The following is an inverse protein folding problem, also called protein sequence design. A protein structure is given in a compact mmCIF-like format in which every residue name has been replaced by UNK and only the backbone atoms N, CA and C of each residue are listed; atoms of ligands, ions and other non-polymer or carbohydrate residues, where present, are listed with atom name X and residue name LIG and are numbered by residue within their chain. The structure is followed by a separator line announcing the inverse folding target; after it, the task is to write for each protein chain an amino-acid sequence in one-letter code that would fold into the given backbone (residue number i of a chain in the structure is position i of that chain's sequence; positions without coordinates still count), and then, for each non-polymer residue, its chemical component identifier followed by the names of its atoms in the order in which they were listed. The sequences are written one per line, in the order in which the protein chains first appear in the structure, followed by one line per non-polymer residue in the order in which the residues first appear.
data_IF_209992738557
#
_entry.id   IF_209992738557
#
_cell.length_a   1.000
_cell.length_b   1.000
_cell.length_c   1.000
_cell.angle_alpha   90.00
_cell.angle_beta   90.00
_cell.angle_gamma   90.00
#
_symmetry.space_group_name_H-M   'P 1'
#
loop_
_entity.id
_entity.type
_entity.pdbx_description
1 polymer ?
#
# COMPACT_ATOMS: atom_id res chain seq x y z
N UNK A 1 -42.14 28.64 38.35
CA UNK A 1 -41.71 28.66 36.86
C UNK A 1 -43.19 27.70 36.32
N UNK A 2 -43.79 28.26 35.30
CA UNK A 2 -45.30 27.71 35.28
C UNK A 2 -44.95 26.77 34.51
N UNK A 3 -46.03 25.66 34.62
CA UNK A 3 -46.26 24.10 34.27
C UNK A 3 -46.10 24.29 32.68
N UNK A 4 -46.50 25.21 31.76
CA UNK A 4 -46.27 24.99 30.45
C UNK A 4 -44.49 25.28 29.99
N UNK A 5 -44.14 26.18 30.37
CA UNK A 5 -42.51 26.30 30.29
C UNK A 5 -41.82 24.35 30.35
N UNK A 6 -42.44 23.86 31.64
CA UNK A 6 -41.51 22.85 31.55
C UNK A 6 -41.50 21.70 30.99
N UNK A 7 -43.10 21.55 30.20
CA UNK A 7 -43.38 20.58 28.98
C UNK A 7 -42.61 21.11 27.84
N UNK A 8 -42.18 22.46 27.75
CA UNK A 8 -41.73 22.63 26.36
C UNK A 8 -40.31 22.01 26.07
N UNK A 9 -39.25 22.65 27.80
CA UNK A 9 -38.08 22.07 27.86
C UNK A 9 -38.35 20.52 27.56
N UNK A 10 -38.96 19.72 28.41
CA UNK A 10 -38.77 18.09 28.57
C UNK A 10 -39.31 17.55 27.06
N UNK A 11 -40.07 18.02 26.38
CA UNK A 11 -40.14 18.14 24.92
C UNK A 11 -38.53 18.45 23.61
N UNK A 12 -37.94 19.10 24.54
CA UNK A 12 -36.62 19.85 23.70
C UNK A 12 -36.13 18.60 23.51
N UNK A 13 -35.46 18.19 25.31
CA UNK A 13 -34.34 17.15 25.39
C UNK A 13 -35.05 15.82 25.11
N UNK A 14 -36.21 15.43 24.71
CA UNK A 14 -36.75 14.32 23.88
C UNK A 14 -36.59 14.56 22.41
N UNK A 15 -36.50 15.33 21.71
CA UNK A 15 -35.96 15.69 20.29
C UNK A 15 -34.57 15.04 20.40
N UNK A 16 -33.89 16.24 21.68
CA UNK A 16 -32.29 16.10 21.46
C UNK A 16 -31.72 15.01 21.43
N UNK A 17 -32.25 13.90 22.35
CA UNK A 17 -31.77 12.47 22.87
C UNK A 17 -32.23 11.57 21.55
N UNK A 18 -32.93 12.00 20.77
CA UNK A 18 -33.71 11.15 19.16
C UNK A 18 -33.00 11.38 18.41
N UNK A 19 -32.46 12.84 18.33
CA UNK A 19 -31.70 13.24 17.08
C UNK A 19 -30.19 12.43 17.46
N UNK A 20 -29.79 12.56 18.75
CA UNK A 20 -28.57 12.29 18.90
C UNK A 20 -28.58 10.64 18.90
N UNK A 21 -29.53 9.79 19.40
CA UNK A 21 -29.71 8.47 18.84
C UNK A 21 -29.52 7.78 17.27
N UNK A 22 -30.63 8.73 16.63
CA UNK A 22 -30.55 8.50 15.32
C UNK A 22 -28.58 8.83 14.48
N UNK A 23 -28.14 10.30 15.25
CA UNK A 23 -27.20 10.35 14.51
C UNK A 23 -26.05 9.20 15.62
N UNK A 24 -25.91 8.33 16.61
CA UNK A 24 -25.06 7.82 17.27
C UNK A 24 -25.51 6.00 15.84
N UNK A 25 -26.29 5.63 15.71
CA UNK A 25 -27.01 4.66 14.93
C UNK A 25 -26.78 4.98 13.55
N UNK A 26 -26.55 6.14 12.89
CA UNK A 26 -26.46 6.14 11.70
C UNK A 26 -24.93 5.99 11.50
N UNK A 27 -23.90 6.27 12.38
CA UNK A 27 -22.94 5.95 12.11
C UNK A 27 -22.36 4.89 12.91
N UNK A 28 -23.18 4.26 13.40
CA UNK A 28 -22.84 2.99 13.63
C UNK A 28 -23.31 1.46 12.55
N UNK A 29 -24.35 2.29 12.03
CA UNK A 29 -24.84 1.70 10.95
C UNK A 29 -24.06 1.96 9.75
N UNK A 30 -23.73 2.50 9.41
CA UNK A 30 -22.50 2.73 8.06
C UNK A 30 -21.03 2.36 8.74
N UNK A 31 -20.80 2.56 9.88
CA UNK A 31 -19.60 0.96 10.08
C UNK A 31 -19.98 -0.20 9.87
N UNK A 32 -21.65 -0.75 9.55
CA UNK A 32 -21.28 -2.06 9.14
C UNK A 32 -21.90 -2.46 7.92
N UNK A 33 -21.74 -1.23 6.82
CA UNK A 33 -22.06 -1.28 5.57
C UNK A 33 -20.79 -0.53 4.91
N UNK A 34 -19.90 -1.42 4.79
CA UNK A 34 -19.08 -2.58 3.92
C UNK A 34 -18.33 -3.51 4.30
N UNK A 35 -18.62 -4.56 5.16
CA UNK A 35 -17.73 -5.75 4.80
C UNK A 35 -17.33 -6.11 3.98
N UNK A 36 -17.68 -5.64 2.91
CA UNK A 36 -17.15 -6.64 1.50
C UNK A 36 -16.23 -5.62 0.71
N UNK A 37 -15.59 -6.10 0.31
CA UNK A 37 -14.47 -4.96 -0.72
C UNK A 37 -14.44 -5.60 -1.67
N UNK A 38 -14.12 -4.60 -2.77
CA UNK A 38 -14.01 -5.41 -4.27
C UNK A 38 -12.49 -5.10 -4.63
N UNK A 39 -12.02 -6.90 -4.79
CA UNK A 39 -10.91 -6.81 -5.31
C UNK A 39 -9.72 -6.29 -6.30
N UNK A 40 -10.90 -5.80 -7.43
CA UNK A 40 -10.43 -5.06 -8.86
C UNK A 40 -10.22 -3.89 -7.92
N UNK A 41 -10.94 -3.12 -7.32
CA UNK A 41 -10.95 -1.55 -6.76
C UNK A 41 -9.17 -1.75 -5.60
N UNK A 42 -9.50 -2.63 -4.75
CA UNK A 42 -8.36 -2.73 -3.97
C UNK A 42 -7.17 -2.99 -4.90
N UNK A 43 -7.11 -3.53 -5.98
CA UNK A 43 -5.85 -3.48 -6.46
C UNK A 43 -5.51 -2.34 -7.36
N UNK A 44 -6.58 -1.44 -7.70
CA UNK A 44 -6.39 -0.74 -8.46
C UNK A 44 -5.89 0.62 -7.00
N UNK A 45 -6.28 0.33 -6.09
CA UNK A 45 -5.92 1.22 -4.78
C UNK A 45 -4.37 0.72 -4.63
N UNK A 46 -4.02 -0.04 -4.33
CA UNK A 46 -2.45 -1.00 -4.54
C UNK A 46 -1.62 -0.31 -5.26
N UNK A 47 -1.79 -0.41 -6.64
CA UNK A 47 -1.19 0.37 -7.87
C UNK A 47 -0.98 2.01 -7.14
N UNK A 48 -2.33 2.59 -7.50
CA UNK A 48 -1.84 4.10 -6.58
C UNK A 48 -1.01 3.89 -5.39
N UNK A 49 -0.95 3.44 -4.53
CA UNK A 49 -0.30 3.48 -3.21
C UNK A 49 1.00 2.93 -3.68
N UNK A 50 1.29 2.21 -4.18
CA UNK A 50 2.63 2.14 -4.39
C UNK A 50 3.25 3.12 -5.87
N UNK A 51 3.05 3.51 -6.77
CA UNK A 51 3.35 4.94 -7.68
C UNK A 51 3.18 6.07 -6.38
N UNK A 52 2.74 6.59 -5.90
CA UNK A 52 2.64 7.86 -4.60
C UNK A 52 3.83 7.43 -3.99
N UNK A 53 3.63 5.85 -2.85
CA UNK A 53 4.77 5.75 -2.65
C UNK A 53 6.04 6.06 -3.37
N UNK A 54 6.37 5.66 -4.39
CA UNK A 54 7.61 5.56 -5.59
C UNK A 54 7.74 7.44 -5.55
N UNK A 55 6.87 8.21 -5.81
CA UNK A 55 7.05 9.49 -5.83
C UNK A 55 7.67 10.43 -4.36
N UNK A 56 7.40 9.82 -3.42
CA UNK A 56 7.70 10.01 -2.51
C UNK A 56 9.29 9.91 -2.40
N UNK A 57 9.81 8.87 -2.75
CA UNK A 57 11.34 8.00 -3.18
C UNK A 57 11.73 8.89 -3.37
N UNK A 58 11.31 9.26 -4.94
CA UNK A 58 12.02 10.42 -5.97
C UNK A 58 12.10 11.73 -4.97
N UNK A 59 11.09 12.29 -4.88
CA UNK A 59 11.10 13.73 -3.68
C UNK A 59 12.36 13.54 -2.88
N UNK A 60 12.34 12.80 -2.23
CA UNK A 60 13.41 12.48 -0.87
C UNK A 60 14.98 12.92 -1.90
N UNK A 61 15.21 11.72 -2.92
CA UNK A 61 16.30 11.58 -3.38
C UNK A 61 16.51 12.94 -3.88
N UNK A 62 15.82 13.52 -4.60
CA UNK A 62 15.81 15.06 -5.24
C UNK A 62 16.57 16.04 -4.66
N UNK A 63 16.49 15.85 -2.96
CA UNK A 63 16.76 16.49 -2.19
C UNK A 63 18.41 16.89 -2.00
N UNK A 64 19.17 17.61 -1.82
CA UNK A 64 20.47 18.09 -1.94
C UNK A 64 21.34 16.99 -0.57
N UNK A 65 20.70 17.04 0.21
CA UNK A 65 21.27 15.72 1.30
C UNK A 65 19.66 15.36 2.11
N UNK A 66 19.72 14.69 2.33
CA UNK A 66 19.06 13.17 3.26
C UNK A 66 19.56 12.23 4.31
N UNK A 67 18.83 12.72 5.31
CA UNK A 67 19.62 11.09 6.54
C UNK A 67 19.34 10.20 6.35
N UNK A 68 20.52 9.32 6.48
CA UNK A 68 20.56 7.84 6.75
C UNK A 68 20.80 7.54 8.43
N UNK A 69 19.67 6.89 8.71
CA UNK A 69 19.86 6.31 9.63
C UNK A 69 19.89 4.88 9.95
N UNK A 70 19.93 3.86 10.70
CA UNK A 70 20.22 2.18 10.68
C UNK A 70 19.12 1.83 11.78
N UNK A 71 18.35 1.01 12.08
CA UNK A 71 17.54 0.11 12.58
C UNK A 71 18.05 -1.04 13.35
N UNK A 72 19.35 -1.12 12.97
CA UNK A 72 20.41 -2.08 13.50
C UNK A 72 21.24 -2.85 12.57
N UNK A 73 21.20 -3.87 13.32
CA UNK A 73 22.47 -4.66 11.96
C UNK A 73 20.89 -6.02 11.54
N UNK A 74 21.60 -6.60 10.68
CA UNK A 74 21.24 -7.59 9.70
C UNK A 74 21.68 -9.08 10.92
N UNK A 75 21.20 -10.12 10.51
CA UNK A 75 21.13 -11.79 11.17
C UNK A 75 22.67 -11.65 11.17
N UNK A 76 23.21 -11.06 9.82
CA UNK A 76 24.53 -10.97 9.53
C UNK A 76 25.61 -10.30 9.33
N UNK A 77 25.11 -9.17 10.38
CA UNK A 77 25.76 -8.39 11.11
C UNK A 77 25.98 -7.15 10.22
N UNK A 78 25.34 -7.21 9.00
CA UNK A 78 25.27 -5.74 7.80
C UNK A 78 24.54 -4.69 8.65
N UNK A 79 24.70 -3.77 8.25
CA UNK A 79 23.62 -2.03 9.23
C UNK A 79 22.47 -2.31 7.96
N UNK A 80 21.32 -2.04 9.01
CA UNK A 80 20.39 -2.39 8.36
C UNK A 80 19.89 -1.02 7.98
N UNK A 81 19.92 0.08 6.69
CA UNK A 81 20.28 1.39 6.53
C UNK A 81 18.02 1.54 6.84
N UNK A 82 17.92 3.02 6.84
CA UNK A 82 16.67 3.65 7.02
C UNK A 82 16.76 4.90 6.59
N UNK A 83 15.74 5.40 5.62
CA UNK A 83 15.84 7.19 5.56
C UNK A 83 14.80 7.70 5.28
N UNK A 84 15.05 9.16 5.61
CA UNK A 84 13.64 9.69 5.49
C UNK A 84 12.54 9.12 4.51
N UNK A 85 12.74 8.78 2.84
CA UNK A 85 12.24 7.86 1.90
C UNK A 85 11.37 7.56 2.12
N UNK A 86 11.79 5.95 2.96
CA UNK A 86 10.82 4.73 3.61
C UNK A 86 9.91 5.71 4.73
N UNK A 87 10.47 6.56 5.74
CA UNK A 87 8.76 7.18 6.13
C UNK A 87 7.94 7.63 5.49
N UNK A 88 8.41 8.92 4.64
CA UNK A 88 7.70 9.29 3.90
C UNK A 88 6.91 8.43 2.61
N UNK A 89 6.90 7.51 2.10
CA UNK A 89 6.98 6.31 1.11
C UNK A 89 5.85 5.65 1.94
N UNK A 90 6.32 5.06 3.18
CA UNK A 90 5.17 4.27 4.24
C UNK A 90 3.99 5.29 4.60
N UNK A 91 3.94 6.79 4.97
CA UNK A 91 2.84 7.06 5.47
C UNK A 91 1.74 7.48 4.17
N UNK A 92 2.64 7.95 3.08
CA UNK A 92 2.06 7.69 1.73
C UNK A 92 1.11 6.73 1.25
N UNK A 93 1.51 5.75 0.99
CA UNK A 93 1.00 4.78 0.76
C UNK A 93 0.47 4.08 2.14
N UNK A 94 -0.07 4.15 3.12
CA UNK A 94 -0.75 3.91 4.31
C UNK A 94 -1.86 4.23 4.18
N UNK A 95 -1.72 5.94 4.32
CA UNK A 95 -2.88 6.87 4.23
C UNK A 95 -3.63 6.69 3.07
N UNK A 96 -3.04 6.45 1.61
CA UNK A 96 -3.96 6.09 0.58
C UNK A 96 -4.63 5.28 0.31
N UNK A 97 -4.47 3.99 1.18
CA UNK A 97 -5.42 2.71 1.13
C UNK A 97 -5.95 2.77 2.25
N UNK A 98 -5.69 3.95 3.49
CA UNK A 98 -6.61 3.72 4.96
C UNK A 98 -7.89 4.76 4.57
N UNK A 99 -7.29 5.95 3.53
CA UNK A 99 -8.62 6.78 3.00
C UNK A 99 -9.46 6.42 1.63
N UNK A 100 -9.04 4.93 0.99
CA UNK A 100 -9.60 4.49 0.54
C UNK A 100 -11.09 3.91 1.31
N UNK A 101 -10.00 2.78 2.36
CA UNK A 101 -10.33 1.73 2.67
C UNK A 101 -9.90 1.48 4.53
N UNK A 102 -11.14 1.81 4.95
CA UNK A 102 -10.92 3.06 6.30
C UNK A 102 -10.43 1.63 7.62
N UNK A 103 -11.37 0.73 7.17
CA UNK A 103 -10.88 -0.70 8.07
C UNK A 103 -10.14 -2.21 7.71
N UNK A 104 -9.41 -1.70 6.94
CA UNK A 104 -8.73 -2.84 5.91
C UNK A 104 -7.74 -2.73 6.70
N UNK A 105 -6.87 -4.26 7.19
CA UNK A 105 -5.49 -4.60 7.48
C UNK A 105 -4.31 -4.01 7.16
N UNK A 106 -3.49 -2.82 6.96
CA UNK A 106 -2.21 -2.28 6.49
C UNK A 106 -0.80 -2.73 7.28
N UNK A 107 -0.26 -3.38 6.74
CA UNK A 107 1.05 -4.06 7.69
C UNK A 107 2.17 -3.36 6.72
N UNK A 108 3.14 -2.41 7.45
CA UNK A 108 4.00 -2.52 6.62
C UNK A 108 5.34 -2.27 7.07
N UNK A 109 6.92 -2.98 6.47
CA UNK A 109 7.87 -2.73 7.27
C UNK A 109 8.28 -1.47 8.12
N UNK A 110 8.34 -0.77 7.49
CA UNK A 110 8.17 0.80 8.64
C UNK A 110 7.17 1.34 9.55
N UNK A 111 7.36 1.93 10.71
CA UNK A 111 6.27 2.34 11.29
C UNK A 111 6.97 3.87 12.19
N UNK A 112 6.28 4.87 11.57
CA UNK A 112 6.54 5.66 11.11
C UNK A 112 5.65 6.55 12.72
N UNK A 113 6.38 7.84 13.25
CA UNK A 113 5.35 8.18 14.40
C UNK A 113 4.12 9.17 14.23
N UNK A 114 3.67 9.84 12.67
CA UNK A 114 3.62 10.55 12.49
C UNK A 114 3.43 11.27 10.76
N UNK A 115 2.21 10.55 10.65
CA UNK A 115 1.67 10.50 8.68
C UNK A 115 0.81 11.53 9.19
N UNK A 116 0.63 12.43 9.65
CA UNK A 116 -0.33 13.45 9.70
C UNK A 116 -0.97 14.93 8.70
N UNK A 117 0.41 14.06 7.24
CA UNK A 117 0.04 15.37 6.41
C UNK A 117 0.06 15.26 4.85
N UNK A 118 -0.96 14.00 4.53
CA UNK A 118 -0.66 13.69 2.88
C UNK A 118 -1.72 13.74 2.89
N UNK A 119 -2.57 14.51 1.95
CA UNK A 119 -3.70 15.06 0.92
C UNK A 119 -3.81 14.11 -0.28
N UNK A 120 -4.19 12.94 0.12
CA UNK A 120 -4.30 12.43 -1.18
C UNK A 120 -5.41 12.48 -2.48
N UNK A 121 -5.47 13.38 -3.29
CA UNK A 121 -6.40 13.63 -4.20
C UNK A 121 -7.31 12.29 -4.80
N UNK A 122 -8.56 12.26 -4.58
CA UNK A 122 -9.52 11.32 -4.26
C UNK A 122 -9.21 10.59 -5.59
N UNK A 123 -8.76 9.44 -5.34
CA UNK A 123 -8.07 7.82 -6.47
C UNK A 123 -9.70 7.90 -7.55
N UNK A 124 -10.85 8.07 -6.73
CA UNK A 124 -12.16 7.82 -7.78
C UNK A 124 -11.84 8.37 -9.34
N UNK A 125 -11.62 9.27 -9.34
CA UNK A 125 -10.86 9.98 -10.46
C UNK A 125 -9.99 9.31 -11.69
N UNK A 126 -8.87 8.74 -10.84
CA UNK A 126 -7.91 7.86 -11.91
C UNK A 126 -8.27 6.31 -12.40
N UNK A 127 -9.70 5.60 -11.68
CA UNK A 127 -10.25 4.59 -12.27
C UNK A 127 -9.87 4.06 -13.27
N UNK A 128 -10.10 5.31 -14.63
CA UNK A 128 -10.43 5.40 -15.91
C UNK A 128 -9.07 4.18 -16.78
N UNK A 129 -8.34 4.32 -16.04
CA UNK A 129 -6.66 4.11 -17.19
C UNK A 129 -6.83 1.89 -16.62
N UNK A 130 -7.67 1.32 -15.50
CA UNK A 130 -7.62 0.31 -15.83
C UNK A 130 -8.71 -0.28 -16.19
N UNK A 131 -9.52 0.49 -16.96
CA UNK A 131 -10.34 -0.13 -18.05
C UNK A 131 -10.45 -1.16 -18.98
N UNK A 132 -9.13 -0.91 -19.89
CA UNK A 132 -8.44 -1.82 -20.51
C UNK A 132 -8.28 -2.96 -20.46
N UNK A 133 -8.51 -3.86 -18.71
CA UNK A 133 -8.59 -4.81 -18.53
C UNK A 133 -10.04 -5.54 -18.36
N UNK A 134 -10.53 -6.26 -18.42
CA UNK A 134 -11.44 -7.00 -18.81
C UNK A 134 -10.80 -8.34 -17.67
N UNK A 135 -11.32 -7.92 -16.46
CA UNK A 135 -10.89 -8.50 -15.07
C UNK A 135 -12.56 -8.74 -13.98
N UNK A 136 -12.67 -10.18 -14.49
CA UNK A 136 -13.89 -10.58 -13.17
C UNK A 136 -13.51 -10.25 -12.09
N UNK A 137 -14.19 -9.05 -11.28
CA UNK A 137 -14.00 -8.64 -9.88
C UNK A 137 -14.72 -10.08 -9.05
N UNK A 138 -14.06 -9.89 -8.13
CA UNK A 138 -13.80 -10.82 -6.66
C UNK A 138 -14.35 -10.09 -5.08
N UNK A 139 -15.66 -10.31 -4.69
CA UNK A 139 -15.92 -9.50 -3.14
C UNK A 139 -15.67 -10.30 -2.32
N UNK A 140 -14.65 -9.51 -1.41
CA UNK A 140 -14.61 -10.32 -0.44
C UNK A 140 -14.54 -9.91 1.51
N UNK A 141 -14.89 -10.13 2.26
CA UNK A 141 -14.78 -9.68 3.17
C UNK A 141 -13.63 -9.18 3.66
N UNK A 142 -13.51 -7.61 4.11
CA UNK A 142 -12.36 -7.32 4.68
C UNK A 142 -11.80 -7.88 5.51
N UNK A 143 -12.40 -8.81 6.70
CA UNK A 143 -11.88 -9.57 7.94
C UNK A 143 -10.63 -9.94 7.06
N UNK A 144 -10.84 -10.78 5.75
CA UNK A 144 -10.61 -12.04 5.55
C UNK A 144 -9.11 -11.24 4.66
N UNK A 145 -9.00 -9.97 4.89
CA UNK A 145 -7.80 -9.45 3.59
C UNK A 145 -6.75 -8.52 4.84
N UNK A 146 -5.46 -9.07 4.32
CA UNK A 146 -4.41 -8.17 4.69
C UNK A 146 -3.75 -7.46 3.65
N UNK A 147 -3.05 -6.00 3.55
CA UNK A 147 -2.21 -5.80 3.06
C UNK A 147 -0.90 -5.75 3.12
N UNK A 148 0.31 -6.10 2.87
CA UNK A 148 1.23 -6.20 3.28
C UNK A 148 2.00 -4.75 2.05
N UNK A 149 2.88 -3.99 2.64
CA UNK A 149 3.49 -2.99 2.40
C UNK A 149 5.09 -2.95 2.13
N UNK A 150 5.90 -2.86 1.54
CA UNK A 150 7.15 -2.22 1.26
C UNK A 150 7.89 -0.71 0.85
N UNK A 151 7.06 0.33 1.52
CA UNK A 151 7.56 1.63 1.25
C UNK A 151 9.13 1.59 0.21
N UNK A 152 10.23 1.08 0.56
CA UNK A 152 10.99 1.06 0.10
C UNK A 152 11.56 -0.09 -0.06
N UNK A 153 11.95 -0.87 -1.04
CA UNK A 153 12.95 -1.64 -1.01
C UNK A 153 13.96 -1.77 -2.18
N UNK A 154 15.13 -2.47 -1.78
CA UNK A 154 16.64 -1.86 -1.36
C UNK A 154 17.15 -0.81 -1.15
N UNK A 155 16.37 -0.36 0.21
CA UNK A 155 17.07 1.10 1.23
C UNK A 155 18.84 1.33 1.24
N UNK A 156 19.08 -0.41 0.93
CA UNK A 156 20.87 -0.20 0.57
C UNK A 156 21.66 0.71 -0.70
N UNK A 157 20.83 0.16 -1.74
CA UNK A 157 21.43 0.29 -2.92
C UNK A 157 20.68 1.80 -3.13
N UNK A 158 19.63 2.17 -2.81
CA UNK A 158 19.14 3.81 -2.76
C UNK A 158 20.35 4.60 -2.56
N UNK A 159 20.85 4.36 -1.17
CA UNK A 159 21.61 5.40 -0.39
C UNK A 159 22.85 5.28 -0.85
N UNK A 160 23.00 3.99 -1.96
CA UNK A 160 24.57 4.48 -2.95
C UNK A 160 24.29 4.94 -4.41
N UNK A 161 23.04 5.12 -4.83
CA UNK A 161 22.64 5.68 -5.79
C UNK A 161 22.19 4.82 -6.81
N UNK A 162 22.47 3.52 -6.17
CA UNK A 162 21.99 2.45 -7.36
C UNK A 162 20.11 2.22 -7.26
N UNK A 163 20.17 3.09 -8.22
CA UNK A 163 18.29 3.32 -8.22
C UNK A 163 17.64 2.63 -8.96
N UNK A 164 18.17 1.50 -10.10
CA UNK A 164 17.19 0.48 -10.97
C UNK A 164 17.13 -0.84 -9.89
N UNK A 165 17.49 -0.44 -8.50
CA UNK A 165 16.80 -2.02 -7.34
C UNK A 165 16.02 -1.34 -6.37
N UNK A 166 15.60 -0.04 -6.62
CA UNK A 166 14.47 0.16 -5.88
C UNK A 166 13.70 0.14 -6.13
N UNK A 167 12.47 -0.02 -5.32
CA UNK A 167 10.84 -0.53 -5.65
C UNK A 167 10.32 -0.02 -4.45
N UNK A 168 9.28 -0.03 -4.39
CA UNK A 168 7.58 0.21 -3.60
C UNK A 168 6.86 -1.00 -3.99
N UNK A 169 6.38 -1.68 -2.80
CA UNK A 169 5.73 -2.54 -3.24
C UNK A 169 4.22 -2.91 -2.21
N UNK A 170 3.11 -3.86 -2.77
CA UNK A 170 1.98 -4.13 -2.24
C UNK A 170 1.66 -5.35 -2.54
N UNK A 171 1.85 -5.94 -1.41
CA UNK A 171 0.98 -7.41 -1.64
C UNK A 171 -0.40 -7.47 -0.71
N UNK A 172 -1.24 -8.19 -1.26
CA UNK A 172 -2.77 -8.08 -1.01
C UNK A 172 -2.60 -10.01 -0.74
N UNK A 173 -3.16 -10.21 0.89
CA UNK A 173 -3.52 -11.83 1.35
C UNK A 173 -5.14 -11.35 1.41
N UNK A 174 -5.57 -12.95 1.39
CA UNK A 174 -6.88 -13.40 1.18
C UNK A 174 -6.87 -14.69 2.24
N UNK A 175 -7.21 -14.65 3.38
CA UNK A 175 -6.85 -15.59 4.39
C UNK A 175 -5.78 -16.08 4.59
N UNK A 176 -5.21 -15.08 4.64
CA UNK A 176 -3.76 -15.17 4.90
C UNK A 176 -2.53 -16.24 3.29
N UNK A 177 -3.63 -16.33 2.38
CA UNK A 177 -2.99 -16.42 0.69
C UNK A 177 -2.22 -15.16 -0.04
N UNK A 178 -1.38 -15.02 -0.23
CA UNK A 178 -1.12 -13.73 -1.37
C UNK A 178 -1.97 -14.33 -2.56
N UNK A 179 -2.46 -13.16 -2.57
CA UNK A 179 -3.45 -13.31 -4.48
C UNK A 179 -3.01 -12.33 -5.05
N UNK A 180 -2.76 -10.86 -4.54
CA UNK A 180 -2.41 -9.87 -5.85
C UNK A 180 -1.03 -9.39 -5.35
N UNK A 181 0.23 -9.27 -6.21
CA UNK A 181 1.11 -8.43 -5.73
C UNK A 181 1.29 -7.14 -6.57
N UNK A 182 2.02 -6.12 -6.33
CA UNK A 182 2.40 -4.40 -7.32
C UNK A 182 3.72 -4.46 -6.79
N UNK A 183 4.63 -4.10 -7.82
CA UNK A 183 6.03 -3.88 -7.90
C UNK A 183 5.86 -2.44 -8.48
N UNK A 184 5.90 -1.54 -8.02
CA UNK A 184 6.41 0.27 -8.75
C UNK A 184 7.76 0.02 -8.67
N UNK A 185 9.34 0.33 -9.78
CA UNK A 185 10.09 1.14 -9.94
C UNK A 185 10.16 1.93 -10.03
N UNK A 186 10.18 3.39 -9.26
CA UNK A 186 10.17 4.76 -9.33
C UNK A 186 11.23 5.56 -10.08
N UNK A 187 12.06 4.45 -10.56
CA UNK A 187 13.62 5.46 -11.38
C UNK A 187 13.22 4.68 -12.58
N UNK A 188 12.53 3.90 -13.01
CA UNK A 188 12.42 3.25 -13.88
C UNK A 188 12.14 4.34 -15.37
N UNK A 189 12.86 4.66 -16.63
CA UNK A 189 12.71 5.87 -17.62
C UNK A 189 11.51 4.80 -18.74
N UNK A 190 11.92 4.08 -18.97
CA UNK A 190 11.16 3.01 -20.04
C UNK A 190 9.91 2.59 -19.91
N UNK A 191 9.71 3.32 -20.83
CA UNK A 191 8.10 2.91 -21.07
C UNK A 191 7.18 1.79 -20.89
N UNK A 192 6.31 1.25 -20.08
CA UNK A 192 5.84 0.39 -19.59
C UNK A 192 6.38 -0.56 -18.51
N UNK A 193 7.47 -0.31 -18.00
CA UNK A 193 8.35 -0.78 -17.64
C UNK A 193 8.80 -0.54 -15.96
N UNK A 194 7.91 0.73 -15.46
CA UNK A 194 7.84 0.93 -14.31
C UNK A 194 6.60 0.11 -13.11
N UNK A 195 6.01 -0.65 -13.50
CA UNK A 195 4.84 -0.96 -13.02
C UNK A 195 4.57 -2.12 -13.09
N UNK A 196 4.34 -2.96 -12.84
CA UNK A 196 4.12 -4.73 -12.35
C UNK A 196 2.83 -5.26 -11.50
N UNK A 197 2.27 -5.95 -11.54
CA UNK A 197 1.23 -5.89 -11.03
C UNK A 197 0.67 -7.41 -11.51
N UNK A 198 0.30 -8.88 -10.32
CA UNK A 198 -0.61 -9.96 -10.98
C UNK A 198 -1.67 -10.03 -10.44
N UNK A 199 -2.58 -10.96 -10.14
CA UNK A 199 -4.23 -11.75 -9.58
C UNK A 199 -3.70 -12.75 -9.83
N UNK A 200 -3.72 -13.59 -8.88
CA UNK A 200 -3.50 -15.14 -9.21
C UNK A 200 -4.88 -15.54 -9.77
N UNK A 201 -4.89 -16.24 -10.73
CA UNK A 201 -6.23 -17.04 -11.74
C UNK A 201 -7.10 -15.69 -11.95
N UNK A 202 -6.15 -14.56 -12.19
CA UNK A 202 -7.42 -13.32 -13.09
C UNK A 202 -6.66 -12.69 -14.15
N UNK A 203 -6.13 -12.10 -14.13
CA UNK A 203 -4.42 -11.25 -14.88
C UNK A 203 -3.27 -10.95 -14.43
N UNK A 204 -2.83 -10.41 -15.39
CA UNK A 204 -1.22 -9.95 -14.94
C UNK A 204 -0.96 -8.92 -16.01
N UNK A 205 -0.21 -7.76 -15.25
CA UNK A 205 0.12 -6.66 -16.25
C UNK A 205 0.61 -7.25 -17.46
N UNK A 206 0.53 -6.10 -18.76
CA UNK A 206 0.90 -6.89 -20.27
C UNK A 206 1.77 -6.92 -20.26
N UNK A 207 3.00 -6.12 -19.65
CA UNK A 207 4.37 -6.09 -19.39
C UNK A 207 4.85 -7.52 -19.12
N UNK A 208 4.27 -7.27 -17.97
CA UNK A 208 4.16 -9.31 -17.76
C UNK A 208 4.26 -10.72 -18.66
N UNK A 209 2.92 -10.40 -19.67
CA UNK A 209 2.62 -11.21 -20.43
C UNK A 209 3.69 -11.43 -21.37
N UNK A 210 4.06 -10.46 -21.59
CA UNK A 210 5.37 -9.86 -22.91
C UNK A 210 7.03 -10.48 -22.36
N UNK A 211 6.88 -11.61 -21.25
CA UNK A 211 8.13 -11.81 -20.73
C UNK A 211 8.72 -12.72 -21.88
N UNK A 212 9.44 -12.82 -22.34
CA UNK A 212 10.41 -13.77 -23.55
C UNK A 212 10.14 -14.88 -22.74
N UNK A 213 9.88 -16.41 -23.00
CA UNK A 213 10.29 -17.10 -22.27
C UNK A 213 11.93 -17.10 -22.34
N UNK A 214 12.71 -16.94 -21.73
CA UNK A 214 14.30 -17.17 -21.92
C UNK A 214 14.52 -18.23 -22.47
N UNK A 215 14.61 -19.02 -23.62
CA UNK A 215 15.02 -20.25 -24.30
C UNK A 215 16.07 -20.39 -23.74
N UNK A 216 15.89 -21.79 -23.13
CA UNK A 216 16.67 -22.42 -21.82
C UNK A 216 18.16 -22.80 -22.27
N UNK A 217 19.18 -21.73 -22.76
CA UNK A 217 20.59 -21.89 -22.67
C UNK A 217 21.12 -22.11 -20.98
N UNK A 218 21.39 -23.44 -21.38
CA UNK A 218 21.85 -24.77 -20.09
C UNK A 218 22.99 -23.86 -19.27
N UNK A 219 23.17 -22.76 -18.86
CA UNK A 219 23.82 -22.26 -17.65
C UNK A 219 22.69 -22.16 -16.39
N UNK A 220 23.23 -22.63 -15.84
CA UNK A 220 22.95 -22.31 -14.06
C UNK A 220 23.36 -21.01 -13.94
N UNK A 221 22.09 -20.16 -13.83
CA UNK A 221 22.13 -18.33 -13.27
C UNK A 221 21.88 -18.46 -12.17
N UNK A 222 23.57 -18.35 -11.28
CA UNK A 222 23.08 -18.28 -9.35
C UNK A 222 23.19 -17.09 -9.24
N UNK A 223 21.50 -16.60 -8.59
CA UNK A 223 21.80 -15.30 -8.51
C UNK A 223 21.80 -15.20 -6.49
N UNK A 224 22.37 -14.13 -6.17
CA UNK A 224 23.39 -14.41 -4.93
C UNK A 224 23.00 -13.14 -4.27
N UNK A 225 22.13 -12.70 -3.31
CA UNK A 225 22.12 -11.46 -2.42
C UNK A 225 23.69 -10.60 -2.10
N UNK A 226 23.26 -8.99 -2.46
CA UNK A 226 24.42 -8.32 -1.72
C UNK A 226 24.38 -8.51 -0.77
N UNK A 227 23.32 -7.88 -0.27
CA UNK A 227 23.10 -7.95 1.06
C UNK A 227 22.79 -8.81 2.18
N UNK A 228 22.40 -9.90 1.20
CA UNK A 228 22.21 -11.40 2.52
C UNK A 228 22.90 -12.71 1.45
N UNK A 229 24.43 -12.34 1.43
CA UNK A 229 24.98 -13.61 0.91
C UNK A 229 25.55 -13.99 2.15
N UNK A 230 24.71 -15.41 2.44
CA UNK A 230 24.84 -16.47 2.97
C UNK A 230 25.30 -17.21 2.36
N UNK A 231 26.27 -18.28 3.29
CA UNK A 231 27.32 -19.05 2.90
C UNK A 231 27.31 -20.21 1.32
N UNK A 232 27.87 -19.11 0.21
CA UNK A 232 27.35 -20.56 -0.94
C UNK A 232 28.50 -21.97 -1.08
N UNK A 233 27.84 -22.65 -0.59
CA UNK A 233 28.56 -23.96 -0.66
C UNK A 233 28.19 -23.92 -2.19
N UNK A 234 29.30 -24.36 -2.97
CA UNK A 234 29.18 -25.03 -4.32
C UNK A 234 29.33 -26.91 -3.92
N UNK A 235 29.15 -26.98 -4.16
CA UNK A 235 28.90 -28.78 -4.46
C UNK A 235 29.91 -29.18 -5.71
#
# INVERSE_FOLDING_TARGET
MSVRTRKTIFCGIIILLSVLYLYTNRTLYTDLQDKNISLKLLLIAAIKAAEIGGSEVIAVHNQAKFEIQSKGKTKEGINDPVTEADYRSHCAMVHSLLETFPSITVISEETSKNCDKITVSNIKNNINNLNDYDIKDEIININDITVWIDPLDATKEFTENLLQYVTTMVCIAVKGKPVIGVIYKPFETKQNSSLFWSWTNHAVSRNLQILHKLEDEKIPILIVSQSHAGQIIMF
#
